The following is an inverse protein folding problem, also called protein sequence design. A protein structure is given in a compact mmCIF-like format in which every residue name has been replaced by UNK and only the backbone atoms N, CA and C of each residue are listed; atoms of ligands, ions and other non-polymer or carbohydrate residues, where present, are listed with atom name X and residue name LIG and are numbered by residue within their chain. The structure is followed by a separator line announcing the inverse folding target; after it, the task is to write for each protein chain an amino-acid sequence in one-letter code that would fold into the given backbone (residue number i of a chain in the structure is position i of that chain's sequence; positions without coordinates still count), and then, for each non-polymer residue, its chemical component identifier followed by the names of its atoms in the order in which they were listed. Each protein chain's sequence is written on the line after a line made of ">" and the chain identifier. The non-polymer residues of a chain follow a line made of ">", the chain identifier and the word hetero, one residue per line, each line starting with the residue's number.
data_IF_265833498474
#
_entry.id   IF_265833498474
#
_cell.length_a   1.000
_cell.length_b   1.000
_cell.length_c   1.000
_cell.angle_alpha   90.00
_cell.angle_beta   90.00
_cell.angle_gamma   90.00
#
_symmetry.space_group_name_H-M   'P 1'
#
loop_
_entity.id
_entity.type
_entity.pdbx_description
1 polymer ?
#
# COMPACT_ATOMS: atom_id res chain seq x y z
N UNK A 1 12.03 -11.85 6.48
CA UNK A 1 13.27 -13.31 6.20
C UNK A 1 13.98 -13.04 7.60
N UNK A 2 14.74 -12.07 6.72
CA UNK A 2 15.89 -12.01 8.37
C UNK A 2 15.40 -12.38 9.84
N UNK A 3 14.52 -12.26 10.29
CA UNK A 3 13.59 -12.77 11.32
C UNK A 3 14.28 -14.62 10.94
N UNK A 4 13.41 -15.51 10.40
CA UNK A 4 13.26 -16.52 10.26
C UNK A 4 15.08 -17.24 9.83
N UNK A 5 16.47 -15.98 9.31
CA UNK A 5 17.53 -16.12 8.86
C UNK A 5 18.72 -16.25 10.26
N UNK A 6 18.60 -15.10 10.89
CA UNK A 6 19.18 -14.79 11.99
C UNK A 6 18.68 -14.40 13.29
N UNK A 7 17.70 -15.20 13.79
CA UNK A 7 17.09 -15.82 15.20
C UNK A 7 17.45 -17.10 15.30
N UNK A 8 17.39 -18.01 14.55
CA UNK A 8 17.89 -19.17 14.80
C UNK A 8 19.26 -19.66 15.51
N UNK A 9 20.23 -18.44 14.61
CA UNK A 9 21.56 -18.39 14.53
C UNK A 9 22.04 -17.49 16.16
N UNK A 10 21.02 -16.99 16.76
CA UNK A 10 21.42 -16.43 18.49
C UNK A 10 21.44 -17.29 19.37
N UNK A 11 21.28 -18.42 19.30
CA UNK A 11 22.48 -19.55 19.85
C UNK A 11 23.79 -19.31 19.96
N UNK A 12 24.14 -19.38 18.79
CA UNK A 12 25.84 -19.17 18.66
C UNK A 12 26.06 -18.02 19.10
N UNK A 13 25.69 -16.91 18.29
CA UNK A 13 25.75 -15.52 18.23
C UNK A 13 24.74 -14.86 19.09
N UNK A 14 25.00 -14.47 20.19
CA UNK A 14 24.09 -13.74 21.18
C UNK A 14 23.78 -12.22 21.06
N UNK A 15 24.10 -12.05 19.72
CA UNK A 15 23.53 -10.84 19.25
C UNK A 15 22.28 -10.59 18.38
N UNK A 16 22.67 -11.66 17.71
CA UNK A 16 21.20 -11.79 16.60
C UNK A 16 20.31 -12.43 17.13
N UNK A 17 19.80 -12.13 18.53
CA UNK A 17 18.75 -12.20 19.43
C UNK A 17 17.79 -10.73 19.18
N UNK A 18 18.75 -9.78 18.60
CA UNK A 18 18.29 -8.27 17.93
C UNK A 18 16.79 -8.42 16.86
N UNK A 19 16.85 -9.25 16.40
CA UNK A 19 15.91 -9.61 15.44
C UNK A 19 14.76 -10.48 16.00
N UNK A 20 14.12 -10.81 17.25
CA UNK A 20 13.20 -11.30 17.94
C UNK A 20 12.59 -10.09 17.87
N UNK A 21 13.13 -9.19 18.45
CA UNK A 21 12.26 -7.70 18.48
C UNK A 21 11.57 -6.92 17.66
N UNK A 22 10.16 -7.10 18.01
CA UNK A 22 9.39 -5.84 16.79
C UNK A 22 9.74 -4.94 16.32
N UNK A 23 10.41 -4.37 17.34
CA UNK A 23 10.46 -3.01 17.52
C UNK A 23 11.61 -2.28 16.53
N UNK A 24 12.91 -3.69 16.54
CA UNK A 24 14.06 -3.44 16.03
C UNK A 24 13.86 -3.85 14.86
N UNK A 25 12.87 -5.17 14.42
CA UNK A 25 12.96 -5.29 12.97
C UNK A 25 11.68 -4.08 12.16
N UNK A 26 10.89 -3.36 12.73
CA UNK A 26 9.98 -2.33 12.45
C UNK A 26 10.61 -1.41 12.23
N UNK A 27 11.37 -0.58 12.94
CA UNK A 27 12.46 0.48 12.85
C UNK A 27 13.50 -0.09 12.12
N UNK A 28 13.82 -0.58 11.80
CA UNK A 28 14.90 -1.50 10.38
C UNK A 28 14.78 -1.46 9.59
N UNK A 29 12.86 -1.52 9.24
CA UNK A 29 12.31 -1.93 8.33
C UNK A 29 11.51 -0.61 7.48
N UNK A 30 11.77 0.54 8.42
CA UNK A 30 11.79 1.84 7.98
C UNK A 30 12.73 2.58 7.30
N UNK A 31 13.88 2.22 7.94
CA UNK A 31 15.21 3.12 7.57
C UNK A 31 15.66 2.44 6.06
N UNK A 32 15.42 1.14 6.10
CA UNK A 32 15.94 -0.46 4.58
C UNK A 32 14.93 0.52 4.04
N UNK A 33 13.42 0.82 3.68
CA UNK A 33 12.73 1.38 2.64
C UNK A 33 13.35 2.83 2.18
N UNK A 34 13.48 3.34 3.39
CA UNK A 34 14.20 4.95 3.20
C UNK A 34 15.33 4.73 2.13
N UNK A 35 16.25 4.01 2.69
CA UNK A 35 17.47 3.92 2.29
C UNK A 35 17.15 2.58 0.99
N UNK A 36 16.63 2.36 1.06
CA UNK A 36 16.35 1.74 -0.89
C UNK A 36 15.71 3.04 -1.81
N UNK A 37 15.00 3.76 -1.39
CA UNK A 37 13.89 4.87 -2.25
C UNK A 37 15.17 5.88 -2.14
N UNK A 38 16.09 6.08 -1.78
CA UNK A 38 16.96 6.88 -1.63
C UNK A 38 17.96 6.55 -2.98
N UNK A 39 18.54 5.26 -2.66
CA UNK A 39 19.41 4.77 -3.69
C UNK A 39 18.96 4.41 -5.22
N UNK A 40 17.58 3.82 -5.16
CA UNK A 40 16.84 3.52 -6.32
C UNK A 40 16.22 4.81 -7.15
N UNK A 41 16.44 5.63 -6.49
CA UNK A 41 15.47 6.65 -6.89
C UNK A 41 15.66 7.48 -7.95
N UNK A 42 17.35 7.64 -7.91
CA UNK A 42 17.30 9.07 -9.21
C UNK A 42 17.92 7.44 -10.50
N UNK A 43 17.60 6.43 -10.04
CA UNK A 43 18.18 4.89 -11.10
C UNK A 43 16.67 5.07 -11.77
N UNK A 44 15.44 5.11 -10.84
CA UNK A 44 14.17 5.08 -11.35
C UNK A 44 13.77 6.26 -12.00
N UNK A 45 13.77 7.58 -12.12
CA UNK A 45 13.88 8.77 -12.32
C UNK A 45 14.49 8.62 -13.49
N UNK A 46 15.80 8.11 -13.46
CA UNK A 46 16.57 8.48 -15.01
C UNK A 46 15.69 6.99 -15.87
N UNK A 47 15.43 5.85 -15.67
CA UNK A 47 14.27 4.89 -15.96
C UNK A 47 12.97 5.16 -16.56
N UNK A 48 12.38 6.59 -15.82
CA UNK A 48 11.19 6.73 -16.35
C UNK A 48 11.20 7.90 -17.25
N UNK A 49 12.13 8.23 -16.93
CA UNK A 49 12.46 10.00 -17.77
C UNK A 49 12.79 9.36 -19.85
N UNK A 50 13.78 8.19 -19.68
CA UNK A 50 14.03 7.57 -20.70
C UNK A 50 12.24 7.14 -21.57
N UNK A 51 11.69 6.79 -21.13
CA UNK A 51 10.72 6.08 -21.27
C UNK A 51 9.42 7.13 -22.01
N UNK A 52 9.66 8.12 -21.81
CA UNK A 52 9.14 9.12 -22.31
C UNK A 52 7.53 8.93 -22.11
N UNK A 53 7.75 9.14 -20.41
CA UNK A 53 6.33 8.91 -19.71
C UNK A 53 5.85 10.31 -19.64
N UNK A 54 5.42 11.36 -20.37
CA UNK A 54 5.86 12.32 -20.29
C UNK A 54 3.95 12.94 -20.27
N UNK A 55 3.23 13.44 -18.91
CA UNK A 55 2.18 13.54 -19.21
C UNK A 55 1.49 14.15 -20.26
N UNK A 56 0.53 13.70 -21.05
CA UNK A 56 -0.11 14.84 -22.10
C UNK A 56 -1.38 15.43 -21.48
N UNK A 57 -0.78 16.95 -21.14
CA UNK A 57 -2.18 17.55 -20.81
C UNK A 57 -3.23 17.59 -20.97
N UNK A 58 -4.24 17.72 -19.91
CA UNK A 58 -5.91 17.92 -20.05
C UNK A 58 -5.91 19.88 -20.08
N UNK A 59 -6.48 19.92 -21.45
CA UNK A 59 -6.70 21.29 -21.71
C UNK A 59 -7.68 21.86 -20.90
N UNK A 60 -8.60 21.19 -19.76
CA UNK A 60 -9.59 21.54 -19.00
C UNK A 60 -9.11 22.37 -17.59
N UNK A 61 -7.46 22.03 -17.31
CA UNK A 61 -6.65 22.39 -15.56
C UNK A 61 -6.22 23.84 -15.76
N UNK A 62 -6.59 24.56 -14.19
CA UNK A 62 -5.75 25.84 -14.24
C UNK A 62 -4.26 25.76 -14.66
N UNK A 63 -4.68 27.22 -14.95
CA UNK A 63 -2.44 27.67 -15.42
C UNK A 63 -1.68 27.38 -15.04
N UNK A 64 -1.68 27.45 -13.77
CA UNK A 64 -0.90 26.95 -12.33
C UNK A 64 0.12 25.78 -12.67
N UNK A 65 -1.09 24.43 -13.46
CA UNK A 65 -0.67 23.39 -13.76
C UNK A 65 0.44 23.23 -14.70
N UNK A 66 0.72 24.65 -15.26
CA UNK A 66 1.47 24.18 -16.51
C UNK A 66 3.26 24.58 -16.33
N UNK A 67 3.32 24.53 -15.03
CA UNK A 67 4.75 24.54 -14.26
C UNK A 67 4.81 22.77 -14.32
N UNK A 68 4.29 21.97 -13.58
CA UNK A 68 4.27 20.56 -13.61
C UNK A 68 5.06 19.42 -15.34
N UNK A 69 5.86 20.38 -16.22
CA UNK A 69 5.81 20.33 -17.43
C UNK A 69 7.45 19.40 -17.66
N UNK A 70 6.97 17.81 -16.69
CA UNK A 70 8.56 16.68 -17.53
C UNK A 70 8.80 16.22 -16.04
N UNK A 71 8.18 16.43 -14.86
CA UNK A 71 8.40 15.27 -14.18
C UNK A 71 7.75 13.85 -14.65
N UNK A 72 8.55 12.54 -13.93
CA UNK A 72 8.08 11.12 -14.52
C UNK A 72 6.84 10.85 -13.52
N UNK A 73 5.47 10.89 -14.27
CA UNK A 73 4.46 9.82 -13.62
C UNK A 73 4.91 7.98 -13.32
N UNK A 74 4.34 7.42 -12.22
CA UNK A 74 4.74 6.47 -11.62
C UNK A 74 5.77 6.18 -10.38
N UNK A 75 5.76 7.43 -9.69
CA UNK A 75 6.66 7.08 -8.43
C UNK A 75 6.37 6.31 -7.95
N UNK A 76 5.03 5.95 -7.55
CA UNK A 76 3.94 4.97 -7.16
C UNK A 76 4.92 3.48 -7.07
N UNK A 77 5.66 3.08 -8.28
CA UNK A 77 5.96 1.87 -8.26
C UNK A 77 7.48 1.79 -7.48
N UNK A 78 8.23 2.90 -7.01
CA UNK A 78 9.41 3.26 -6.24
C UNK A 78 9.42 2.68 -4.98
N UNK A 79 7.65 3.61 -4.29
CA UNK A 79 7.06 3.36 -2.70
C UNK A 79 7.15 1.84 -2.46
N UNK A 80 6.31 1.14 -4.27
CA UNK A 80 5.59 -0.16 -3.88
C UNK A 80 6.79 -1.00 -3.73
N UNK A 81 7.52 -0.69 -4.88
CA UNK A 81 8.97 -1.94 -4.30
C UNK A 81 9.75 -2.33 -3.09
N UNK A 82 9.76 -0.56 -2.51
CA UNK A 82 10.91 -0.28 -1.44
C UNK A 82 9.76 -1.27 -0.28
N UNK A 83 8.52 -0.74 -0.17
CA UNK A 83 7.94 -1.18 0.73
C UNK A 83 7.84 -2.67 0.52
N UNK A 84 7.54 -3.66 -0.49
CA UNK A 84 7.58 -4.97 -0.70
C UNK A 84 9.05 -5.51 -0.03
N UNK A 85 10.04 -5.23 -0.56
CA UNK A 85 11.47 -5.39 -0.49
C UNK A 85 11.69 -5.31 1.11
N UNK A 86 11.29 -4.12 1.29
CA UNK A 86 11.80 -3.69 3.33
C UNK A 86 10.54 -4.77 4.07
N UNK A 87 9.98 -5.10 3.92
CA UNK A 87 8.31 -6.12 4.45
C UNK A 87 9.00 -7.21 4.16
N UNK A 88 9.38 -8.09 3.32
CA UNK A 88 9.70 -9.15 2.78
C UNK A 88 11.11 -9.83 3.79
N UNK A 89 12.20 -8.19 3.67
CA UNK A 89 13.79 -8.74 4.63
C UNK A 89 13.10 -8.16 6.03
N UNK A 90 12.38 -7.64 6.42
CA UNK A 90 11.78 -7.50 7.99
C UNK A 90 11.04 -8.15 8.40
N UNK A 91 10.14 -8.42 7.86
CA UNK A 91 9.00 -9.02 8.62
C UNK A 91 8.87 -10.61 8.98
N UNK A 92 7.89 -10.85 9.94
CA UNK A 92 7.69 -12.52 10.00
C UNK A 92 6.96 -13.00 9.03
N UNK A 93 7.41 -13.79 8.25
CA UNK A 93 6.28 -14.16 6.82
C UNK A 93 5.76 -15.19 7.23
N UNK A 94 5.80 -15.70 8.39
CA UNK A 94 4.72 -16.81 9.25
C UNK A 94 3.32 -16.21 9.16
N UNK A 95 3.60 -14.97 9.68
CA UNK A 95 2.29 -14.09 9.99
C UNK A 95 1.70 -13.91 8.47
N UNK A 96 0.46 -13.97 8.94
CA UNK A 96 -0.92 -14.39 7.65
C UNK A 96 -1.17 -12.44 7.09
N UNK A 97 -0.89 -11.55 8.39
CA UNK A 97 -1.64 -10.59 8.07
C UNK A 97 -0.38 -9.87 6.85
N UNK A 98 0.79 -9.88 7.09
CA UNK A 98 2.05 -9.46 6.33
C UNK A 98 1.71 -9.71 4.97
N UNK A 99 0.93 -10.73 4.87
CA UNK A 99 0.71 -11.27 2.98
C UNK A 99 -0.69 -10.51 3.02
N UNK A 100 -1.68 -10.57 3.57
CA UNK A 100 -2.86 -9.47 3.47
C UNK A 100 -2.22 -8.32 2.93
N UNK A 101 -1.45 -7.42 3.80
CA UNK A 101 -1.40 -6.03 3.10
C UNK A 101 -0.10 -6.13 2.10
N UNK A 102 0.55 -7.30 1.63
CA UNK A 102 1.51 -7.23 0.57
C UNK A 102 0.56 -7.39 -0.56
N UNK A 103 0.09 -8.57 -0.38
CA UNK A 103 -1.65 -8.81 -1.88
C UNK A 103 -2.02 -7.33 -2.13
N UNK A 104 -3.05 -6.82 -0.67
CA UNK A 104 -3.75 -5.98 -1.02
C UNK A 104 -2.43 -4.35 -1.38
N UNK A 105 -1.72 -4.31 -1.54
CA UNK A 105 -0.68 -3.44 -1.39
C UNK A 105 0.15 -3.64 -3.27
N UNK A 106 -0.01 -4.96 -3.80
CA UNK A 106 0.00 -5.03 -4.98
C UNK A 106 -1.42 -5.44 -5.99
N UNK A 107 -2.06 -5.50 -5.25
CA UNK A 107 -3.67 -5.18 -6.08
C UNK A 107 -3.99 -4.10 -6.67
N UNK A 108 -4.15 -3.14 -5.57
CA UNK A 108 -4.67 -1.52 -5.05
C UNK A 108 -3.34 -0.90 -6.24
N UNK A 109 -1.82 -1.65 -6.34
CA UNK A 109 -0.81 -1.08 -6.86
C UNK A 109 -0.50 -0.94 -8.42
N UNK A 110 -1.10 -2.32 -8.79
CA UNK A 110 -1.22 -3.06 -10.13
C UNK A 110 -2.44 -2.14 -10.59
N UNK A 111 -3.83 -2.02 -9.96
CA UNK A 111 -4.85 -1.01 -10.82
C UNK A 111 -4.17 0.08 -11.16
N UNK A 112 -3.67 1.10 -10.02
CA UNK A 112 -2.94 2.28 -10.04
C UNK A 112 -1.86 2.03 -11.43
N UNK A 113 -0.79 1.52 -11.36
CA UNK A 113 0.06 0.90 -12.42
C UNK A 113 -0.65 1.28 -14.18
N UNK A 114 -1.88 0.35 -14.00
CA UNK A 114 -2.29 0.11 -15.07
C UNK A 114 -3.49 0.99 -15.53
N UNK A 115 -4.13 1.73 -14.77
CA UNK A 115 -4.44 3.46 -14.73
C UNK A 115 -3.27 4.35 -15.69
N UNK A 116 -2.20 4.24 -14.90
CA UNK A 116 -1.23 5.58 -15.10
C UNK A 116 -0.70 4.53 -16.81
N UNK A 117 -0.61 3.88 -17.21
CA UNK A 117 -0.37 2.78 -18.36
C UNK A 117 -0.69 3.35 -19.37
N UNK A 118 -2.60 3.36 -19.07
CA UNK A 118 -3.27 3.53 -19.99
C UNK A 118 -3.47 4.99 -20.16
N UNK A 119 -3.00 6.16 -18.91
CA UNK A 119 -3.18 7.33 -19.36
C UNK A 119 -1.92 8.02 -20.08
N UNK A 120 -0.83 7.63 -20.40
CA UNK A 120 0.18 7.57 -20.99
C UNK A 120 0.26 6.94 -22.62
N UNK A 121 -0.23 6.40 -22.72
CA UNK A 121 -0.89 5.79 -23.91
C UNK A 121 -1.54 6.68 -24.96
N UNK A 122 -2.46 7.67 -23.94
CA UNK A 122 -3.38 8.91 -24.77
C UNK A 122 -4.20 8.29 -24.43
N UNK A 123 -4.81 7.38 -23.59
CA UNK A 123 -6.58 7.68 -23.35
C UNK A 123 -6.89 7.88 -22.03
N UNK A 124 -8.06 8.25 -21.41
CA UNK A 124 -7.97 9.22 -20.68
C UNK A 124 -7.96 8.31 -18.95
N UNK A 125 -7.62 6.96 -19.35
CA UNK A 125 -7.13 5.94 -17.70
C UNK A 125 -8.48 4.89 -18.26
N UNK A 126 -8.43 4.47 -16.85
CA UNK A 126 -9.24 3.19 -16.51
C UNK A 126 -10.69 4.02 -16.61
N UNK A 127 -11.51 3.07 -16.99
CA UNK A 127 -13.16 3.86 -16.63
C UNK A 127 -13.52 3.55 -15.42
N UNK A 128 -14.42 4.71 -14.79
CA UNK A 128 -14.90 4.60 -13.39
C UNK A 128 -15.48 3.29 -13.05
N UNK A 129 -16.17 2.74 -13.64
CA UNK A 129 -16.78 1.25 -13.58
C UNK A 129 -15.81 0.48 -13.81
N UNK A 130 -14.79 0.13 -14.35
CA UNK A 130 -13.40 -0.41 -14.35
C UNK A 130 -12.71 -0.70 -12.87
N UNK A 131 -12.40 0.85 -12.80
CA UNK A 131 -12.19 0.88 -11.16
C UNK A 131 -12.59 0.61 -9.76
N UNK A 132 -13.46 0.85 -9.99
CA UNK A 132 -14.65 0.96 -9.06
C UNK A 132 -14.71 -0.83 -8.98
N UNK A 133 -15.08 -1.73 -10.03
CA UNK A 133 -15.45 -3.18 -9.84
C UNK A 133 -14.11 -3.91 -9.21
N UNK A 134 -12.54 -3.18 -9.49
CA UNK A 134 -11.47 -4.06 -8.92
C UNK A 134 -11.69 -3.57 -7.61
N UNK A 135 -11.74 -2.34 -7.02
CA UNK A 135 -11.93 -1.96 -5.96
C UNK A 135 -12.35 -3.15 -5.11
N UNK A 136 -13.92 -3.05 -5.61
CA UNK A 136 -15.10 -3.84 -4.84
C UNK A 136 -14.19 -5.29 -4.64
N UNK A 137 -13.70 -5.83 -5.66
CA UNK A 137 -13.02 -7.39 -5.96
C UNK A 137 -12.26 -7.43 -4.77
N UNK A 138 -11.48 -6.98 -4.78
CA UNK A 138 -9.91 -6.79 -3.68
C UNK A 138 -10.17 -6.35 -2.71
N UNK A 139 -11.33 -5.36 -2.63
CA UNK A 139 -11.61 -5.32 -0.70
C UNK A 139 -12.97 -6.21 -0.43
N UNK A 140 -13.64 -7.06 -1.23
CA UNK A 140 -14.49 -7.80 -0.74
C UNK A 140 -13.32 -9.46 -0.68
N UNK A 141 -12.30 -9.35 -1.65
CA UNK A 141 -11.65 -10.72 -1.07
C UNK A 141 -10.98 -10.52 0.14
N UNK A 142 -10.45 -9.36 0.82
CA UNK A 142 -9.71 -9.00 1.92
C UNK A 142 -10.67 -9.44 2.68
N UNK A 143 -12.04 -8.45 2.87
CA UNK A 143 -12.90 -8.87 3.93
C UNK A 143 -13.34 -10.09 4.33
N UNK A 144 -13.50 -11.04 2.87
CA UNK A 144 -13.54 -11.97 3.43
C UNK A 144 -12.69 -12.93 4.31
N UNK A 145 -11.85 -12.54 3.75
CA UNK A 145 -10.75 -13.28 4.40
C UNK A 145 -10.62 -13.18 5.55
N UNK A 146 -10.47 -11.96 6.29
CA UNK A 146 -10.77 -11.39 7.70
C UNK A 146 -11.75 -11.84 8.16
N UNK A 147 -13.28 -11.85 7.76
CA UNK A 147 -14.00 -12.36 8.66
C UNK A 147 -14.34 -14.24 8.43
N UNK A 148 -13.73 -14.58 7.97
CA UNK A 148 -14.20 -16.38 7.55
C UNK A 148 -13.05 -16.84 7.60
N UNK A 149 -11.85 -16.78 7.68
CA UNK A 149 -10.42 -17.54 6.80
C UNK A 149 -9.63 -16.88 8.04
N UNK A 150 -9.81 -15.72 9.03
CA UNK A 150 -9.02 -15.92 10.00
C UNK A 150 -9.37 -16.19 11.23
N UNK A 151 -8.83 -17.65 12.10
CA UNK A 151 -9.57 -18.63 13.44
C UNK A 151 -9.32 -17.69 14.18
N UNK A 152 -8.02 -16.93 13.90
CA UNK A 152 -7.53 -15.79 15.52
C UNK A 152 -8.94 -15.00 15.63
N UNK A 153 -9.99 -14.54 14.54
CA UNK A 153 -10.63 -13.61 14.84
C UNK A 153 -12.06 -14.00 14.94
N UNK A 154 -12.26 -15.43 15.11
CA UNK A 154 -13.76 -15.63 14.90
C UNK A 154 -14.54 -14.91 15.91
N UNK A 155 -14.18 -14.92 17.07
CA UNK A 155 -15.16 -13.87 18.51
C UNK A 155 -15.76 -12.68 18.23
N UNK A 156 -14.27 -11.98 17.57
CA UNK A 156 -14.96 -10.32 17.23
C UNK A 156 -14.59 -9.90 15.85
N UNK A 157 -14.17 -10.94 15.21
CA UNK A 157 -13.89 -9.49 13.47
C UNK A 157 -15.30 -9.26 13.42
N UNK A 158 -16.66 -9.00 13.55
CA UNK A 158 -17.36 -8.08 13.30
C UNK A 158 -17.91 -7.16 14.72
N UNK A 159 -17.17 -7.07 15.46
CA UNK A 159 -17.01 -5.86 16.82
C UNK A 159 -16.74 -4.81 15.96
N UNK A 160 -17.82 -3.91 16.24
CA UNK A 160 -16.96 -2.43 15.69
C UNK A 160 -16.39 -1.55 17.05
N UNK A 161 -15.24 -1.33 16.87
CA UNK A 161 -14.53 -0.69 18.51
C UNK A 161 -14.64 0.87 17.74
N UNK A 162 -15.86 1.53 18.54
CA UNK A 162 -15.63 3.15 18.65
C UNK A 162 -15.20 3.75 19.87
N UNK A 163 -14.08 4.59 19.33
CA UNK A 163 -13.10 5.47 20.30
C UNK A 163 -13.81 5.97 21.54
N UNK A 164 -12.84 5.98 22.36
CA UNK A 164 -13.57 6.76 23.68
C UNK A 164 -14.80 5.93 24.43
N UNK A 165 -15.61 5.16 23.69
CA UNK A 165 -16.01 4.60 24.78
C UNK A 165 -15.89 3.07 24.64
N UNK A 166 -15.34 2.41 25.91
CA UNK A 166 -14.75 1.35 25.74
C UNK A 166 -15.91 0.06 25.50
N UNK A 167 -17.18 0.07 26.13
CA UNK A 167 -18.41 -0.32 26.53
C UNK A 167 -19.12 -0.67 25.11
N UNK A 168 -19.17 0.19 24.25
CA UNK A 168 -19.94 0.61 22.60
C UNK A 168 -18.96 0.10 21.37
N UNK A 169 -19.46 -1.58 21.63
CA UNK A 169 -18.68 -2.52 20.76
C UNK A 169 -19.87 -3.09 19.61
N UNK A 170 -20.65 -2.39 19.03
CA UNK A 170 -21.55 -2.92 18.19
C UNK A 170 -21.21 -3.77 16.99
N UNK A 171 -21.63 -5.18 17.31
CA UNK A 171 -21.77 -6.57 16.46
C UNK A 171 -22.61 -6.29 14.87
N UNK A 172 -21.59 -6.14 14.26
CA UNK A 172 -22.48 -5.99 12.54
C UNK A 172 -22.59 -6.77 11.72
N UNK A 173 -21.97 -8.29 12.04
CA UNK A 173 -22.20 -9.63 11.48
C UNK A 173 -22.09 -9.37 10.26
N UNK A 174 -22.63 -9.72 9.16
CA UNK A 174 -22.34 -10.03 7.85
C UNK A 174 -21.82 -8.33 6.98
N UNK A 175 -22.90 -7.42 7.55
CA UNK A 175 -22.86 -6.38 7.37
C UNK A 175 -21.03 -5.35 7.76
N UNK A 176 -20.69 -6.06 8.64
CA UNK A 176 -19.32 -5.90 8.54
C UNK A 176 -18.46 -5.80 7.19
N UNK A 177 -18.68 -7.03 6.47
CA UNK A 177 -17.85 -6.85 5.16
C UNK A 177 -18.25 -5.95 4.35
N UNK A 178 -19.79 -5.29 4.23
CA UNK A 178 -20.08 -3.69 3.55
C UNK A 178 -19.15 -2.98 4.03
N UNK A 179 -18.93 -2.61 5.70
CA UNK A 179 -18.29 -1.64 6.03
C UNK A 179 -16.84 -1.85 5.19
N UNK A 180 -16.32 -2.94 5.60
CA UNK A 180 -14.67 -3.48 5.00
C UNK A 180 -14.38 -2.69 3.64
N UNK A 181 -15.34 -3.10 3.03
CA UNK A 181 -15.65 -3.23 1.41
C UNK A 181 -15.40 -1.16 1.49
N UNK A 182 -16.40 -0.44 2.10
CA UNK A 182 -16.72 1.10 2.26
C UNK A 182 -15.39 1.64 2.62
N UNK A 183 -14.89 1.36 3.86
CA UNK A 183 -13.49 1.75 3.77
C UNK A 183 -12.68 2.03 2.91
N UNK A 184 -12.48 0.32 2.73
CA UNK A 184 -11.10 0.39 1.67
C UNK A 184 -11.03 0.99 0.19
N UNK A 185 -12.35 0.98 -0.18
CA UNK A 185 -12.91 1.55 -1.52
C UNK A 185 -12.54 3.07 -1.28
N UNK A 186 -13.22 4.10 0.22
CA UNK A 186 -13.42 4.98 0.24
C UNK A 186 -11.96 5.64 0.25
N UNK A 187 -11.15 4.53 1.35
CA UNK A 187 -9.47 5.03 1.77
C UNK A 187 -8.85 5.55 0.20
N UNK A 188 -9.28 4.51 -0.64
CA UNK A 188 -8.11 4.22 -1.77
C UNK A 188 -8.54 5.77 -2.50
N UNK A 189 -9.83 6.03 -2.99
CA UNK A 189 -10.24 7.02 -3.64
C UNK A 189 -9.76 8.19 -2.46
N UNK A 190 -10.09 8.18 -1.69
CA UNK A 190 -9.72 9.45 -0.81
C UNK A 190 -8.00 10.30 -1.02
N UNK A 191 -7.53 9.47 -0.81
CA UNK A 191 -5.97 9.22 -1.47
C UNK A 191 -5.94 9.74 -2.56
N UNK A 192 -5.95 9.32 -3.80
CA UNK A 192 -6.20 9.05 -4.91
C UNK A 192 -6.34 10.95 -5.41
N UNK A 193 -7.49 11.40 -5.04
CA UNK A 193 -8.08 12.99 -4.61
C UNK A 193 -7.36 13.89 -3.81
N UNK A 194 -6.52 13.35 -3.05
CA UNK A 194 -5.69 14.17 -2.35
C UNK A 194 -4.49 14.14 -2.93
N UNK A 195 -3.74 13.38 -3.35
CA UNK A 195 -2.67 13.36 -4.61
C UNK A 195 -2.38 14.75 -6.02
N UNK A 196 -3.32 15.56 -5.86
CA UNK A 196 -2.92 16.38 -6.57
C UNK A 196 -1.96 17.88 -6.58
N UNK A 197 -1.04 18.22 -5.15
CA UNK A 197 -0.49 18.99 -4.83
C UNK A 197 0.50 18.14 -4.68
N UNK A 198 2.23 18.32 -5.06
CA UNK A 198 3.20 17.99 -4.35
C UNK A 198 3.34 17.86 -3.36
N UNK A 199 3.70 16.41 -2.43
CA UNK A 199 3.86 16.21 -1.40
C UNK A 199 2.71 16.02 -0.34
N UNK A 200 1.12 16.29 -1.11
CA UNK A 200 0.06 16.30 -0.10
C UNK A 200 -0.64 15.03 0.40
N UNK A 201 -0.41 14.01 -0.49
CA UNK A 201 -0.88 12.60 -0.26
C UNK A 201 0.01 12.29 0.46
N UNK A 202 1.54 12.33 0.70
CA UNK A 202 2.63 11.49 1.55
C UNK A 202 2.41 12.02 2.50
N UNK A 203 1.93 12.70 2.72
CA UNK A 203 2.62 13.57 4.44
C UNK A 203 3.93 13.92 5.02
N UNK A 204 3.91 14.58 5.52
CA UNK A 204 5.47 14.53 6.87
C UNK A 204 5.46 13.41 7.47
#
# INVERSE_FOLDING_TARGET
>A
MFYHIFYPLSTDYSFLNVFKYITFRSAYSGITALGLSLLLGKAMIGFLQKYQIREKIREDGPESHSVKTGTPTMGGLLILSTFILSTLLWADLGNRYIWLIVLAGLGFGALGYFDDVKKLKGSEGLTVQQKLFVQLVLSTAIGVYLIYFDPQRVDYATKLYVPFFKGFQPELGDFYLLFIIFIIVGTSNAVNLTDGLDGLAIGP
#
